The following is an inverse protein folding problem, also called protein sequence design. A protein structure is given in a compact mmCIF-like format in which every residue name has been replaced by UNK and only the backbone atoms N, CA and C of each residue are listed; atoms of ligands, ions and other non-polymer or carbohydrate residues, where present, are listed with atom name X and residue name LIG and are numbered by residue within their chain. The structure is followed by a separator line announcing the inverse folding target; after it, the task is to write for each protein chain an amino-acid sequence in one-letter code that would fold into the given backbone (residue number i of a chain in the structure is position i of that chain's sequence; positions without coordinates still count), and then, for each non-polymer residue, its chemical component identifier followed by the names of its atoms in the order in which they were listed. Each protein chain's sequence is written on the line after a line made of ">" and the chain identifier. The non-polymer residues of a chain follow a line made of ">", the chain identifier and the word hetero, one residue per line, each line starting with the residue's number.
data_IF_162431249866
#
_entry.id   IF_162431249866
#
_cell.length_a   1.000
_cell.length_b   1.000
_cell.length_c   1.000
_cell.angle_alpha   90.00
_cell.angle_beta   90.00
_cell.angle_gamma   90.00
#
_symmetry.space_group_name_H-M   'P 1'
#
loop_
_entity.id
_entity.type
_entity.pdbx_description
1 polymer ?
#
# COMPACT_ATOMS: atom_id res chain seq x y z
N UNK A 1 14.07 5.87 3.64
CA UNK A 1 12.85 5.85 4.56
C UNK A 1 12.39 4.39 4.10
N UNK A 2 11.69 3.91 5.32
CA UNK A 2 11.68 2.45 5.91
C UNK A 2 10.10 2.49 6.24
N UNK A 3 9.30 1.91 5.18
CA UNK A 3 7.82 1.48 6.00
C UNK A 3 7.80 0.33 6.64
N UNK A 4 6.44 0.23 7.44
CA UNK A 4 6.54 -0.43 8.29
C UNK A 4 5.69 -1.50 7.63
N UNK A 5 5.19 -3.22 7.93
CA UNK A 5 4.81 -4.22 7.47
C UNK A 5 3.05 -3.90 6.97
N UNK A 6 2.65 -2.88 7.98
CA UNK A 6 1.39 -2.79 7.31
C UNK A 6 1.20 -1.92 6.27
N UNK A 7 1.60 -0.85 6.50
CA UNK A 7 1.85 0.20 5.00
C UNK A 7 2.51 -0.65 3.65
N UNK A 8 3.05 -1.31 4.30
CA UNK A 8 3.87 -2.59 2.72
C UNK A 8 2.47 -3.43 2.26
N UNK A 9 2.10 -3.97 3.06
CA UNK A 9 0.93 -4.75 3.20
C UNK A 9 -0.39 -3.53 1.75
N UNK A 10 -0.43 -2.65 2.44
CA UNK A 10 -1.46 -1.69 1.81
C UNK A 10 -0.60 -1.22 0.23
N UNK A 11 0.74 -1.17 0.19
CA UNK A 11 0.70 -0.74 -1.22
C UNK A 11 0.97 -1.51 -1.83
N UNK A 12 1.09 -2.73 -1.65
CA UNK A 12 1.02 -4.52 -2.28
C UNK A 12 -0.58 -4.33 -2.93
N UNK A 13 -1.24 -4.10 -1.73
CA UNK A 13 -2.93 -4.68 -2.63
C UNK A 13 -3.27 -3.02 -3.68
N UNK A 14 -2.47 -1.76 -2.77
CA UNK A 14 -2.77 -0.73 -4.07
C UNK A 14 -2.36 -1.54 -5.81
N UNK A 15 -1.22 -2.03 -5.62
CA UNK A 15 -0.48 -2.37 -7.00
C UNK A 15 -1.19 -3.61 -7.37
N UNK A 16 -1.95 -4.66 -6.60
CA UNK A 16 -2.52 -5.56 -6.92
C UNK A 16 -3.49 -5.31 -7.93
N UNK A 17 -4.10 -3.97 -7.95
CA UNK A 17 -5.72 -3.71 -8.97
C UNK A 17 -5.61 -2.80 -8.99
N UNK A 18 -5.29 -2.04 -10.11
CA UNK A 18 -5.48 -0.56 -10.40
C UNK A 18 -7.05 -0.24 -11.31
N UNK A 19 -7.50 -0.74 -11.34
CA UNK A 19 -8.83 -1.22 -11.50
C UNK A 19 -10.08 -0.67 -10.85
N UNK A 20 -9.54 -0.72 -9.23
CA UNK A 20 -10.34 -0.78 -7.78
C UNK A 20 -10.00 0.47 -7.63
N UNK A 21 -11.23 0.72 -7.38
CA UNK A 21 -11.70 2.42 -6.51
C UNK A 21 -11.03 1.69 -4.94
N UNK A 22 -10.03 1.84 -4.41
CA UNK A 22 -10.08 1.27 -3.09
C UNK A 22 -10.44 2.95 -2.88
N UNK A 23 -10.88 2.23 -1.35
CA UNK A 23 -11.09 3.68 -0.32
C UNK A 23 -10.38 3.07 0.97
N UNK A 24 -10.65 3.30 2.25
CA UNK A 24 -10.19 2.76 3.85
C UNK A 24 -11.15 1.64 3.79
N UNK A 25 -12.34 1.32 3.44
CA UNK A 25 -13.08 0.32 4.19
C UNK A 25 -12.53 -0.65 3.33
N UNK A 26 -13.06 -0.71 2.10
CA UNK A 26 -12.34 -2.37 1.69
C UNK A 26 -11.45 -2.22 1.09
N UNK A 27 -10.09 -1.56 1.62
CA UNK A 27 -8.95 -1.90 1.84
C UNK A 27 -8.57 -2.85 3.09
N UNK A 28 -9.40 -2.13 4.07
CA UNK A 28 -9.67 -2.95 5.68
C UNK A 28 -9.90 -4.41 5.38
N UNK A 29 -11.10 -4.37 5.03
CA UNK A 29 -11.52 -5.31 4.76
C UNK A 29 -10.91 -6.24 3.92
N UNK A 30 -10.10 -5.73 3.13
CA UNK A 30 -9.06 -6.84 2.15
C UNK A 30 -7.87 -7.34 2.71
N UNK A 31 -7.60 -6.52 3.90
CA UNK A 31 -6.23 -6.58 4.89
C UNK A 31 -6.96 -7.87 5.87
N UNK A 32 -8.48 -7.67 5.99
CA UNK A 32 -9.08 -8.66 7.29
C UNK A 32 -9.09 -10.07 6.91
N UNK A 33 -9.98 -9.83 5.84
CA UNK A 33 -9.85 -11.33 5.13
C UNK A 33 -8.33 -11.84 4.55
N UNK A 34 -7.54 -11.41 4.64
CA UNK A 34 -5.84 -11.84 4.40
C UNK A 34 -5.09 -11.95 5.68
N UNK A 35 -6.00 -11.69 6.80
CA UNK A 35 -5.29 -11.77 7.89
C UNK A 35 -3.76 -10.91 8.17
N UNK A 36 -3.81 -9.83 7.41
CA UNK A 36 -2.80 -8.59 7.27
C UNK A 36 -3.08 -7.37 8.41
N UNK A 37 -1.92 -7.59 8.89
CA UNK A 37 -1.41 -6.41 9.95
C UNK A 37 -2.06 -4.83 9.49
N UNK A 38 -2.55 -4.40 10.38
CA UNK A 38 -2.86 -3.04 10.58
C UNK A 38 -4.23 -2.58 10.03
N UNK A 39 -5.07 -3.47 10.62
CA UNK A 39 -6.65 -3.65 10.34
C UNK A 39 -7.27 -2.60 11.30
N UNK A 40 -8.52 -1.34 11.17
CA UNK A 40 -8.67 -0.86 11.97
C UNK A 40 -7.69 0.68 11.91
N UNK A 41 -6.61 0.59 11.11
CA UNK A 41 -5.77 2.20 10.75
C UNK A 41 -5.55 2.63 9.45
N UNK A 42 -6.38 1.48 8.47
CA UNK A 42 -5.72 1.98 7.22
C UNK A 42 -5.97 3.75 6.97
N UNK A 43 -6.87 4.34 7.27
CA UNK A 43 -6.42 5.97 6.65
C UNK A 43 -5.09 6.52 7.83
N UNK A 44 -4.79 6.09 8.52
CA UNK A 44 -3.85 6.47 9.22
C UNK A 44 -2.52 6.13 8.52
N UNK A 45 -2.21 4.78 8.34
CA UNK A 45 -1.19 4.01 7.44
C UNK A 45 -1.56 4.81 6.03
N UNK A 46 -2.36 5.11 5.57
CA UNK A 46 -2.72 5.71 4.15
C UNK A 46 -1.95 6.77 4.45
N UNK A 47 -2.12 7.93 5.07
CA UNK A 47 -1.49 9.20 5.10
C UNK A 47 -0.23 9.35 5.45
N UNK A 48 -0.19 8.22 6.27
CA UNK A 48 1.65 8.10 6.45
C UNK A 48 2.44 8.11 4.85
N UNK A 49 1.91 7.01 4.01
CA UNK A 49 2.25 6.51 2.56
C UNK A 49 2.31 7.79 1.74
N UNK A 50 1.27 8.78 1.82
CA UNK A 50 0.86 9.87 1.13
C UNK A 50 1.94 10.76 1.62
N UNK A 51 2.39 11.56 2.80
CA UNK A 51 3.41 12.23 3.15
C UNK A 51 4.41 11.64 2.78
N UNK A 52 5.04 10.05 2.45
CA UNK A 52 6.16 9.67 2.01
C UNK A 52 6.12 9.62 0.31
N UNK A 53 5.48 10.67 -0.58
CA UNK A 53 4.77 10.76 -1.85
C UNK A 53 4.69 8.54 -2.51
N UNK A 54 4.03 7.77 -1.65
CA UNK A 54 4.06 6.42 -2.34
C UNK A 54 2.82 6.04 -2.23
N UNK A 55 1.40 6.93 -2.23
CA UNK A 55 0.09 6.70 -2.55
C UNK A 55 -0.30 7.80 -2.84
N UNK A 56 -1.32 7.98 -3.56
CA UNK A 56 -1.80 8.95 -4.05
C UNK A 56 -3.26 9.32 -3.21
N UNK A 57 -3.81 10.04 -3.01
CA UNK A 57 -5.00 10.45 -2.83
C UNK A 57 -6.01 11.46 -3.10
N UNK A 58 -7.21 10.69 -3.65
CA UNK A 58 -8.12 11.55 -4.44
C UNK A 58 -9.89 11.70 -3.96
N UNK A 59 -9.70 13.00 -3.57
CA UNK A 59 -11.10 13.41 -3.02
C UNK A 59 -12.19 12.98 -3.13
N UNK A 60 -12.93 12.18 -2.51
CA UNK A 60 -14.48 11.40 -3.30
C UNK A 60 -15.30 11.81 -2.70
N UNK A 61 -17.29 11.91 -3.07
CA UNK A 61 -18.11 11.67 -2.27
C UNK A 61 -18.57 10.02 -1.87
N UNK A 62 -19.15 10.29 -1.09
CA UNK A 62 -19.18 11.06 0.55
C UNK A 62 -17.94 11.28 1.00
N UNK A 63 -18.25 12.30 1.98
CA UNK A 63 -16.94 12.87 2.53
C UNK A 63 -16.59 11.64 3.42
N UNK A 64 -14.99 11.07 3.39
CA UNK A 64 -14.44 10.18 4.06
C UNK A 64 -14.57 8.81 3.44
N UNK A 65 -14.79 8.58 2.44
CA UNK A 65 -14.47 7.91 1.28
C UNK A 65 -13.45 7.90 0.33
N UNK A 66 -12.23 8.90 0.37
CA UNK A 66 -11.15 9.01 -0.57
C UNK A 66 -10.80 7.89 -0.86
N UNK A 67 -10.48 8.35 -2.23
CA UNK A 67 -9.98 7.36 -3.49
C UNK A 67 -8.30 6.89 -3.16
N UNK A 68 -8.05 5.75 -2.86
CA UNK A 68 -6.54 5.93 -2.81
C UNK A 68 -5.68 4.55 -4.05
N UNK A 69 -5.02 5.29 -4.90
CA UNK A 69 -3.79 4.75 -5.84
C UNK A 69 -2.97 4.73 -5.72
N UNK A 70 -1.96 3.93 -5.43
CA UNK A 70 -0.33 3.53 -5.60
C UNK A 70 0.17 4.54 -6.57
N UNK A 71 1.09 6.19 -6.07
CA UNK A 71 1.95 6.50 -7.26
C UNK A 71 3.02 5.68 -8.07
N UNK A 72 3.32 6.33 -8.76
CA UNK A 72 4.55 6.43 -9.58
C UNK A 72 5.63 6.12 -9.09
N UNK A 73 6.04 6.85 -7.67
CA UNK A 73 6.99 6.28 -7.01
C UNK A 73 6.83 5.04 -5.61
N UNK A 74 5.81 5.17 -5.25
CA UNK A 74 5.29 3.58 -4.99
C UNK A 74 5.41 2.27 -5.80
N UNK A 75 5.40 2.26 -6.71
CA UNK A 75 5.46 1.54 -8.00
C UNK A 75 6.87 0.92 -7.98
N UNK A 76 8.19 1.92 -8.31
CA UNK A 76 9.32 2.04 -8.06
C UNK A 76 9.94 1.41 -6.87
N UNK A 77 9.10 2.23 -5.34
CA UNK A 77 9.77 1.05 -4.38
C UNK A 77 9.65 -0.22 -4.27
N UNK A 78 8.47 -0.62 -4.40
CA UNK A 78 8.05 -2.08 -4.52
C UNK A 78 8.58 -2.80 -5.67
N UNK A 79 9.20 -2.22 -6.80
CA UNK A 79 9.80 -3.21 -7.51
C UNK A 79 11.63 -3.30 -7.33
N UNK A 80 12.07 -1.81 -6.86
CA UNK A 80 13.23 -1.72 -5.73
C UNK A 80 13.82 -3.03 -4.99
N UNK A 81 12.77 -3.17 -4.20
CA UNK A 81 12.53 -4.33 -2.80
C UNK A 81 12.30 -5.63 -3.26
N UNK A 82 11.92 -5.58 -4.42
CA UNK A 82 11.58 -6.95 -5.33
C UNK A 82 13.01 -7.54 -5.61
N UNK A 83 13.63 -6.45 -6.28
CA UNK A 83 15.26 -6.81 -6.78
C UNK A 83 16.17 -6.93 -5.70
N UNK A 84 15.79 -6.25 -4.65
CA UNK A 84 16.72 -6.56 -3.39
C UNK A 84 16.59 -7.51 -2.47
N UNK A 85 15.38 -8.30 -2.71
CA UNK A 85 15.15 -9.48 -2.10
C UNK A 85 15.53 -10.79 -3.42
N UNK A 86 15.58 -10.57 -4.66
CA UNK A 86 16.13 -11.55 -5.66
C UNK A 86 17.83 -11.69 -5.59
N UNK A 87 18.16 -10.60 -5.63
CA UNK A 87 20.05 -10.57 -5.76
C UNK A 87 20.20 -11.20 -4.24
N UNK A 88 19.34 -10.93 -2.95
CA UNK A 88 20.03 -11.52 -1.18
C UNK A 88 19.36 -12.96 -1.73
N UNK A 89 18.77 -13.42 -2.08
CA UNK A 89 18.51 -15.04 -2.26
C UNK A 89 19.46 -15.73 -4.02
N UNK A 90 20.20 -14.87 -4.79
CA UNK A 90 20.88 -15.50 -5.27
C UNK A 90 22.25 -15.92 -4.64
N UNK A 91 22.63 -15.60 -3.44
CA UNK A 91 24.25 -15.55 -3.14
C UNK A 91 23.62 -16.85 -1.10
N UNK A 92 22.97 -17.10 -1.51
CA UNK A 92 22.81 -18.28 -0.08
C UNK A 92 23.25 -19.71 -1.43
N UNK A 93 24.21 -20.54 -1.74
CA UNK A 93 24.97 -21.25 -1.45
C UNK A 93 24.82 -22.40 -0.20
#
# INVERSE_FOLDING_TARGET
>A
MVINKAEFNILMLLASRGDVKWTWYNLDRAMSQRKMAGVGNVASLVRNLYKAELVDITSSMPAGMDHYQISAQGMKYLKALHQQKAARNNYVF
#
